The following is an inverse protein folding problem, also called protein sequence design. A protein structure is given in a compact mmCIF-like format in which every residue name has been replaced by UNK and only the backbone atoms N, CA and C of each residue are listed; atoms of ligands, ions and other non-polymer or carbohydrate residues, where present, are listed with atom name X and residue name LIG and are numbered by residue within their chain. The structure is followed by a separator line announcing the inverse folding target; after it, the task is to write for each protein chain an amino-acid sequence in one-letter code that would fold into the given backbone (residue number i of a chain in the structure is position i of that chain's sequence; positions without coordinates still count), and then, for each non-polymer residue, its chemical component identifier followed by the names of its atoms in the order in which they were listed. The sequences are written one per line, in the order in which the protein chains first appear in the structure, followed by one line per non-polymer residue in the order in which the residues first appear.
data_IF_471227654148
#
_entry.id   IF_471227654148
#
_cell.length_a   1.000
_cell.length_b   1.000
_cell.length_c   1.000
_cell.angle_alpha   90.00
_cell.angle_beta   90.00
_cell.angle_gamma   90.00
#
_symmetry.space_group_name_H-M   'P 1'
#
loop_
_entity.id
_entity.type
_entity.pdbx_description
1 polymer ?
#
# COMPACT_ATOMS: atom_id res chain seq x y z
N UNK A 1 14.46 -13.02 -0.53
CA UNK A 1 15.75 -12.26 0.13
C UNK A 1 16.28 -12.88 1.02
N UNK A 2 17.25 -13.50 1.57
CA UNK A 2 17.73 -14.34 2.59
C UNK A 2 18.62 -13.49 3.38
N UNK A 3 18.62 -12.94 4.63
CA UNK A 3 19.57 -12.57 5.79
C UNK A 3 20.26 -13.20 6.98
N UNK A 4 20.91 -13.21 7.43
CA UNK A 4 20.97 -13.50 9.44
C UNK A 4 20.27 -15.39 9.36
N UNK A 5 20.79 -15.77 8.03
CA UNK A 5 20.60 -17.55 7.83
C UNK A 5 18.53 -17.41 7.94
N UNK A 6 18.06 -16.81 8.02
CA UNK A 6 16.35 -16.94 7.83
C UNK A 6 15.59 -15.63 6.42
N UNK A 7 14.72 -16.19 5.92
CA UNK A 7 14.09 -15.25 5.03
C UNK A 7 13.41 -14.38 5.51
N UNK A 8 13.62 -12.65 4.88
CA UNK A 8 13.67 -11.54 5.48
C UNK A 8 12.10 -11.15 6.17
N UNK A 9 11.16 -12.09 5.58
CA UNK A 9 9.97 -12.43 5.90
C UNK A 9 9.83 -12.68 7.47
N UNK A 10 10.39 -13.66 7.99
CA UNK A 10 10.74 -14.41 9.22
C UNK A 10 10.66 -13.31 10.54
N UNK A 11 11.39 -11.66 10.41
CA UNK A 11 11.67 -10.87 10.81
C UNK A 11 10.04 -10.01 11.04
N UNK A 12 9.91 -10.37 12.84
CA UNK A 12 8.76 -9.80 13.21
C UNK A 12 8.74 -8.50 12.74
N UNK A 13 9.61 -7.55 12.46
CA UNK A 13 9.52 -5.80 12.55
C UNK A 13 8.67 -5.94 10.78
N UNK A 14 9.46 -6.92 9.72
CA UNK A 14 8.86 -6.91 8.55
C UNK A 14 7.35 -7.48 8.26
N UNK A 15 7.24 -8.31 9.36
CA UNK A 15 5.50 -8.90 9.23
C UNK A 15 4.60 -7.82 9.64
N UNK A 16 5.05 -7.07 10.33
CA UNK A 16 4.39 -5.93 10.87
C UNK A 16 3.85 -4.94 9.93
N UNK A 17 4.99 -4.47 9.57
CA UNK A 17 5.04 -3.64 8.00
C UNK A 17 4.10 -4.54 7.47
N UNK A 18 4.37 -5.47 6.53
CA UNK A 18 3.40 -6.44 5.41
C UNK A 18 1.92 -6.28 6.04
N UNK A 19 1.49 -6.84 7.36
CA UNK A 19 0.42 -6.70 7.69
C UNK A 19 -0.33 -5.15 7.76
N UNK A 20 0.72 -4.11 8.13
CA UNK A 20 0.30 -2.52 8.26
C UNK A 20 0.02 -2.60 6.57
N UNK A 21 0.42 -2.92 5.61
CA UNK A 21 0.69 -2.14 4.15
C UNK A 21 -0.77 -2.73 3.48
N UNK A 22 -0.68 -4.34 3.93
CA UNK A 22 -2.13 -5.28 3.66
C UNK A 22 -3.33 -4.59 3.90
N UNK A 23 -3.11 -4.02 5.46
CA UNK A 23 -4.25 -3.79 5.82
C UNK A 23 -4.74 -2.33 5.10
N UNK A 24 -3.97 -1.74 4.56
CA UNK A 24 -3.97 -0.38 4.51
C UNK A 24 -4.71 -0.35 2.48
N UNK A 25 -4.00 -1.43 2.06
CA UNK A 25 -4.43 -1.65 0.44
C UNK A 25 -5.96 -2.04 0.69
N UNK A 26 -6.32 -2.97 1.33
CA UNK A 26 -7.87 -3.19 1.62
C UNK A 26 -8.37 -2.22 2.35
N UNK A 27 -8.29 -1.64 3.32
CA UNK A 27 -8.82 0.07 3.34
C UNK A 27 -9.66 0.81 2.00
N UNK A 28 -8.46 0.84 1.26
CA UNK A 28 -8.56 1.96 0.23
C UNK A 28 -9.15 1.61 -0.83
N UNK A 29 -9.12 0.19 -1.11
CA UNK A 29 -9.89 -0.41 -2.06
C UNK A 29 -11.30 -0.60 -1.40
N UNK A 30 -11.52 -0.88 -0.48
CA UNK A 30 -12.73 -0.87 0.08
C UNK A 30 -13.76 0.88 -0.09
N UNK A 31 -12.83 2.03 0.20
CA UNK A 31 -13.12 3.01 0.21
C UNK A 31 -13.61 3.57 -1.63
N UNK A 32 -12.78 3.21 -2.60
CA UNK A 32 -12.90 3.64 -3.57
C UNK A 32 -14.34 2.64 -4.01
N UNK A 33 -14.25 1.22 -3.98
CA UNK A 33 -15.73 1.08 -4.27
C UNK A 33 -16.67 0.90 -3.78
N UNK A 34 -16.57 1.55 -2.59
CA UNK A 34 -18.18 1.89 -1.82
C UNK A 34 -18.01 3.68 -2.41
N UNK A 35 -17.46 4.21 -2.88
CA UNK A 35 -17.71 5.32 -3.72
C UNK A 35 -17.95 5.27 -4.60
N UNK A 36 -17.70 4.42 -6.04
CA UNK A 36 -18.32 3.78 -6.97
C UNK A 36 -19.74 3.87 -6.96
N UNK A 37 -20.10 2.32 -5.77
CA UNK A 37 -21.20 1.62 -5.54
C UNK A 37 -22.07 2.97 -5.32
N UNK A 38 -21.31 3.58 -4.57
CA UNK A 38 -23.06 4.88 -3.98
C UNK A 38 -22.97 6.10 -5.24
N UNK A 39 -22.17 6.36 -6.54
CA UNK A 39 -22.41 6.52 -7.57
C UNK A 39 -23.09 6.12 -8.36
N UNK A 40 -23.48 4.46 -8.69
CA UNK A 40 -23.53 3.70 -9.58
C UNK A 40 -24.89 3.24 -8.63
N UNK A 41 -25.68 3.85 -7.46
CA UNK A 41 -26.72 4.03 -7.12
C UNK A 41 -27.23 4.92 -7.27
N UNK A 42 -27.04 6.05 -7.56
CA UNK A 42 -27.45 7.68 -7.53
C UNK A 42 -27.59 8.07 -5.75
N UNK A 43 -26.61 7.49 -5.13
CA UNK A 43 -26.50 7.89 -3.82
C UNK A 43 -25.73 9.53 -3.78
N UNK A 44 -25.55 10.26 -2.93
CA UNK A 44 -24.81 11.32 -2.86
C UNK A 44 -23.11 10.62 -2.20
N UNK A 45 -22.27 10.91 -3.06
CA UNK A 45 -20.84 10.35 -2.88
C UNK A 45 -19.78 11.28 -2.83
N UNK A 46 -19.66 12.14 -3.15
CA UNK A 46 -18.94 13.47 -3.21
C UNK A 46 -18.01 13.47 -2.14
N UNK A 47 -17.95 13.43 -0.87
CA UNK A 47 -17.33 12.80 0.23
C UNK A 47 -16.48 11.99 0.68
N UNK A 48 -17.21 10.54 0.33
CA UNK A 48 -16.72 9.44 -0.05
C UNK A 48 -15.43 9.27 -0.62
N UNK A 49 -16.12 9.65 -1.99
CA UNK A 49 -14.85 9.81 -2.94
C UNK A 49 -13.53 10.87 -2.58
N UNK A 50 -14.28 12.00 -1.93
CA UNK A 50 -12.90 12.86 -1.28
C UNK A 50 -11.94 11.77 0.00
N UNK A 51 -12.67 11.23 0.25
CA UNK A 51 -12.00 10.63 1.39
C UNK A 51 -11.13 9.28 0.59
N UNK A 52 -11.80 8.60 -0.54
CA UNK A 52 -11.05 7.87 -1.15
C UNK A 52 -9.39 8.33 -1.69
N UNK A 53 -9.99 9.54 -2.16
CA UNK A 53 -8.68 9.80 -2.83
C UNK A 53 -7.51 10.06 -1.86
N UNK A 54 -8.26 10.83 -0.96
CA UNK A 54 -6.88 11.20 0.10
C UNK A 54 -6.55 9.92 0.64
N UNK A 55 -6.86 9.17 1.03
CA UNK A 55 -6.68 8.17 1.93
C UNK A 55 -5.46 7.27 0.89
N UNK A 56 -6.55 6.67 -0.46
CA UNK A 56 -5.39 5.96 -1.29
C UNK A 56 -4.70 6.12 -1.58
N UNK A 57 -4.10 8.08 -2.36
CA UNK A 57 -2.91 8.63 -2.38
C UNK A 57 -1.97 8.16 -1.56
N UNK A 58 -2.66 8.61 -0.06
CA UNK A 58 -1.37 8.90 0.94
C UNK A 58 -0.81 6.88 1.43
N UNK A 59 -1.56 6.31 0.98
CA UNK A 59 -1.41 5.24 1.91
C UNK A 59 -0.73 4.42 0.38
N UNK A 60 -0.92 4.83 -1.30
CA UNK A 60 0.16 4.02 -2.17
C UNK A 60 1.32 4.66 -1.70
N UNK A 61 1.87 5.76 -1.69
CA UNK A 61 3.20 6.75 -1.19
C UNK A 61 4.04 6.40 -0.26
N UNK A 62 2.87 5.75 0.78
CA UNK A 62 3.39 4.95 2.65
C UNK A 62 3.95 3.40 1.81
N UNK A 63 3.22 2.60 1.00
CA UNK A 63 3.71 1.43 0.79
C UNK A 63 4.67 1.23 -0.07
N UNK A 64 4.76 2.30 -1.31
CA UNK A 64 6.02 2.59 -2.03
C UNK A 64 6.89 2.53 -1.51
N UNK A 65 6.85 3.61 -0.13
CA UNK A 65 8.29 4.22 0.51
C UNK A 65 9.04 2.67 1.61
N UNK A 66 7.97 1.90 2.27
CA UNK A 66 8.37 0.65 2.59
C UNK A 66 8.71 -0.39 2.14
N UNK A 67 7.77 -0.37 1.02
CA UNK A 67 8.60 -1.42 0.24
C UNK A 67 10.52 -1.30 -0.50
N UNK A 68 10.46 0.03 -0.94
CA UNK A 68 11.60 0.33 -1.15
C UNK A 68 12.48 0.34 -0.15
N UNK A 69 12.29 0.77 1.63
CA UNK A 69 13.20 0.00 2.63
C UNK A 69 13.14 -1.41 2.64
N UNK A 70 12.43 -2.27 2.93
CA UNK A 70 12.59 -3.58 2.71
C UNK A 70 13.59 -4.35 1.68
N UNK A 71 13.56 -3.71 -0.05
CA UNK A 71 14.17 -3.89 -0.38
C UNK A 71 15.86 -3.71 -0.47
N UNK A 72 16.17 -2.60 0.81
CA UNK A 72 17.19 -2.12 0.80
C UNK A 72 17.62 -1.62 -0.01
N UNK A 73 19.30 -1.67 -0.47
CA UNK A 73 19.82 -1.26 -1.33
C UNK A 73 19.62 -1.11 -3.10
N UNK A 74 18.48 -2.55 -3.03
CA UNK A 74 18.20 -3.09 -4.67
C UNK A 74 17.00 -2.06 -4.75
N UNK A 75 16.28 -1.72 -3.69
CA UNK A 75 14.99 -0.32 -3.58
C UNK A 75 15.23 0.45 -5.05
N UNK A 76 16.16 1.07 -4.50
CA UNK A 76 16.93 2.39 -5.55
C UNK A 76 17.55 1.95 -7.10
N UNK A 77 17.40 0.57 -6.94
CA UNK A 77 18.01 0.35 -8.65
C UNK A 77 16.83 -0.13 -9.70
N UNK A 78 17.18 0.42 -10.58
CA UNK A 78 16.37 0.90 -11.77
C UNK A 78 15.60 -0.85 -12.39
N UNK A 79 16.77 -1.61 -12.31
CA UNK A 79 16.32 -3.22 -12.60
C UNK A 79 15.52 -3.74 -11.88
N UNK A 80 14.63 -3.19 -10.59
CA UNK A 80 13.69 -3.56 -9.33
C UNK A 80 12.48 -3.01 -9.85
N UNK A 81 12.59 -1.60 -10.50
CA UNK A 81 11.15 -1.27 -10.99
C UNK A 81 10.98 -0.38 -9.57
N UNK A 82 10.95 -0.58 -8.47
CA UNK A 82 10.49 -0.38 -7.05
C UNK A 82 10.44 0.99 -6.78
N UNK A 83 11.48 1.74 -7.20
CA UNK A 83 12.27 2.90 -7.32
C UNK A 83 11.25 4.00 -8.41
N UNK A 84 10.36 3.32 -9.15
CA UNK A 84 9.30 4.10 -10.12
C UNK A 84 7.63 4.34 -9.23
N UNK A 85 7.88 3.33 -8.38
CA UNK A 85 6.26 3.68 -7.65
C UNK A 85 6.14 4.66 -6.46
#
# INVERSE_FOLDING_TARGET
RKQFNQPLSSFQAIQFKLADMAMGIELARNMVHKAAWLKDNGKPFTKEAAFAKLYASEIASKIANESLQIHGGYGYMKEYGIERL
#
